data_IF_459446954894
#
_entry.id   IF_459446954894
#
_cell.length_a   1.000
_cell.length_b   1.000
_cell.length_c   1.000
_cell.angle_alpha   90.00
_cell.angle_beta   90.00
_cell.angle_gamma   90.00
#
_symmetry.space_group_name_H-M   'P 1'
#
loop_
_entity.id
_entity.type
_entity.pdbx_description
1 polymer ?
#
# COMPACT_ATOMS: atom_id res chain seq x y z
N UNK A 1 22.72 0.42 19.77
CA UNK A 1 22.96 1.64 19.38
C UNK A 1 24.65 1.51 18.82
N UNK A 2 24.35 2.73 17.47
CA UNK A 2 25.81 2.51 16.57
C UNK A 2 25.88 4.31 16.97
N UNK A 3 26.34 4.81 17.54
CA UNK A 3 26.80 6.31 17.34
C UNK A 3 27.83 6.11 17.11
N UNK A 4 28.54 6.11 15.62
CA UNK A 4 29.93 6.40 15.21
C UNK A 4 29.34 7.84 14.28
N UNK A 5 29.89 8.99 15.13
CA UNK A 5 30.07 9.88 14.90
C UNK A 5 30.63 10.66 13.37
N UNK A 6 31.83 9.70 12.84
CA UNK A 6 32.88 9.61 12.01
C UNK A 6 31.55 8.82 10.88
N UNK A 7 30.72 8.49 10.96
CA UNK A 7 29.96 8.11 9.89
C UNK A 7 28.99 8.69 9.49
N UNK A 8 28.44 9.44 10.15
CA UNK A 8 27.70 11.12 10.15
C UNK A 8 28.31 11.76 9.49
N UNK A 9 29.14 11.94 9.66
CA UNK A 9 30.24 13.45 9.18
C UNK A 9 30.87 12.91 7.87
N UNK A 10 31.20 11.53 6.68
CA UNK A 10 31.13 11.07 6.13
C UNK A 10 30.22 11.47 5.16
N UNK A 11 29.37 10.75 5.33
CA UNK A 11 27.62 10.84 5.11
C UNK A 11 27.09 12.61 4.43
N UNK A 12 27.20 13.11 5.33
CA UNK A 12 27.08 14.41 5.25
C UNK A 12 28.22 14.72 4.47
N UNK A 13 29.43 14.48 4.28
CA UNK A 13 30.43 15.23 2.97
C UNK A 13 29.32 14.80 1.80
N UNK A 14 29.89 13.49 1.87
CA UNK A 14 29.40 12.30 0.66
C UNK A 14 27.85 13.34 0.13
N UNK A 15 27.13 13.51 0.72
CA UNK A 15 26.13 14.20 0.26
C UNK A 15 26.40 15.84 -0.16
N UNK A 16 27.06 16.61 0.85
CA UNK A 16 27.19 17.78 -0.11
C UNK A 16 28.21 17.75 -1.07
N UNK A 17 29.31 16.88 -1.44
CA UNK A 17 29.85 16.65 -2.75
C UNK A 17 29.19 16.29 -3.97
N UNK A 18 27.90 14.96 -3.41
CA UNK A 18 26.67 14.53 -4.38
C UNK A 18 25.99 15.75 -5.01
N UNK A 19 25.61 17.07 -4.02
CA UNK A 19 24.62 18.25 -4.27
C UNK A 19 25.62 18.57 -5.26
N UNK A 20 26.51 19.42 -4.91
CA UNK A 20 27.52 20.08 -5.85
C UNK A 20 27.93 19.40 -6.85
N UNK A 21 28.10 18.15 -6.72
CA UNK A 21 28.64 17.64 -8.02
C UNK A 21 26.94 17.70 -9.30
N UNK A 22 26.03 17.64 -8.65
CA UNK A 22 24.68 17.36 -9.32
C UNK A 22 24.56 18.96 -9.71
N UNK A 23 24.67 20.14 -9.43
CA UNK A 23 24.96 21.32 -9.80
C UNK A 23 25.54 21.89 -10.96
N UNK A 24 26.58 20.80 -11.03
CA UNK A 24 28.12 21.14 -12.08
C UNK A 24 27.10 20.17 -13.52
N UNK A 25 26.35 18.96 -13.27
CA UNK A 25 25.61 18.06 -14.03
C UNK A 25 24.45 19.11 -14.59
N UNK A 26 24.13 18.63 -15.89
CA UNK A 26 23.04 19.20 -16.56
C UNK A 26 21.63 18.99 -16.22
N UNK A 27 20.58 19.87 -16.16
CA UNK A 27 19.52 19.23 -15.78
C UNK A 27 18.82 18.22 -16.53
N UNK A 28 19.39 18.00 -17.63
CA UNK A 28 18.96 17.51 -18.48
C UNK A 28 19.20 15.79 -17.57
N UNK A 29 20.33 15.89 -17.44
CA UNK A 29 20.75 14.25 -16.62
C UNK A 29 19.81 14.02 -15.41
N UNK A 30 19.42 15.09 -14.49
CA UNK A 30 19.07 14.89 -13.31
C UNK A 30 17.32 14.74 -13.52
N UNK A 31 16.71 15.00 -14.49
CA UNK A 31 15.32 14.66 -15.21
C UNK A 31 15.09 13.84 -15.52
N UNK A 32 16.30 12.94 -16.96
CA UNK A 32 16.29 11.67 -17.15
C UNK A 32 16.56 10.77 -15.95
N UNK A 33 17.44 10.71 -15.02
CA UNK A 33 17.45 10.11 -13.86
C UNK A 33 15.95 9.84 -13.21
N UNK A 34 15.23 10.77 -12.86
CA UNK A 34 13.97 11.01 -12.40
C UNK A 34 12.48 10.32 -12.92
N UNK A 35 12.70 10.69 -14.20
CA UNK A 35 12.22 9.86 -15.38
C UNK A 35 11.99 8.43 -15.42
N UNK A 36 13.10 7.79 -15.47
CA UNK A 36 13.45 6.49 -14.82
C UNK A 36 13.23 5.89 -13.71
N UNK A 37 13.34 7.10 -12.90
CA UNK A 37 12.82 6.70 -11.00
C UNK A 37 11.31 6.73 -11.21
N UNK A 38 10.49 7.35 -11.85
CA UNK A 38 8.98 7.71 -12.14
C UNK A 38 8.33 6.14 -12.75
N UNK A 39 9.12 6.33 -13.78
CA UNK A 39 8.72 5.19 -14.48
C UNK A 39 8.80 3.86 -14.02
N UNK A 40 9.80 3.17 -13.44
CA UNK A 40 9.82 1.99 -12.70
C UNK A 40 9.34 2.02 -11.47
N UNK A 41 8.79 2.82 -10.63
CA UNK A 41 7.89 2.75 -9.83
C UNK A 41 6.58 2.66 -10.45
N UNK A 42 6.15 3.34 -11.41
CA UNK A 42 4.85 3.16 -12.38
C UNK A 42 4.33 1.48 -12.34
N UNK A 43 5.76 1.35 -13.59
CA UNK A 43 6.14 -0.49 -14.19
C UNK A 43 5.33 -1.07 -13.42
N UNK A 44 6.40 -1.35 -11.85
CA UNK A 44 6.47 -2.08 -10.43
C UNK A 44 4.94 -2.11 -9.98
N UNK A 45 4.30 -0.94 -9.65
CA UNK A 45 2.52 -0.51 -9.39
C UNK A 45 1.70 -0.97 -10.77
N UNK A 46 1.78 -1.10 -11.70
CA UNK A 46 0.92 -1.49 -12.87
C UNK A 46 1.21 -3.21 -12.74
N UNK A 47 2.25 -3.55 -12.79
CA UNK A 47 2.41 -5.44 -12.79
C UNK A 47 1.85 -5.92 -11.62
N UNK A 48 1.82 -5.20 -10.47
CA UNK A 48 1.36 -5.33 -9.27
C UNK A 48 -0.24 -5.33 -9.47
N UNK A 49 -0.93 -4.72 -9.75
CA UNK A 49 -2.10 -3.73 -10.20
C UNK A 49 -2.71 -5.66 -10.84
N UNK A 50 -1.98 -6.07 -12.05
CA UNK A 50 -2.03 -6.76 -13.23
C UNK A 50 -2.20 -8.50 -12.47
N UNK A 51 -1.26 -8.71 -10.99
CA UNK A 51 -1.21 -9.82 -10.46
C UNK A 51 -2.48 -9.99 -9.58
N UNK A 52 -2.87 -8.83 -9.36
CA UNK A 52 -4.22 -8.92 -7.97
C UNK A 52 -5.60 -8.77 -8.59
N UNK A 53 -5.47 -8.03 -9.80
CA UNK A 53 -6.79 -7.82 -10.59
C UNK A 53 -7.26 -9.35 -10.36
N UNK A 54 -7.42 -10.92 -10.56
CA UNK A 54 -8.32 -11.61 -10.31
C UNK A 54 -8.93 -11.39 -8.78
N UNK A 55 -8.28 -11.67 -7.73
CA UNK A 55 -9.12 -11.30 -6.40
C UNK A 55 -9.60 -10.58 -6.18
N UNK A 56 -9.12 -9.40 -6.74
CA UNK A 56 -10.01 -7.92 -6.47
C UNK A 56 -11.25 -7.77 -7.49
N UNK A 57 -11.22 -8.61 -8.63
CA UNK A 57 -12.91 -8.45 -9.27
C UNK A 57 -13.64 -8.95 -8.62
N UNK A 58 -13.32 -10.93 -7.78
CA UNK A 58 -14.07 -11.21 -7.41
C UNK A 58 -14.47 -10.81 -5.85
N UNK A 59 -13.81 -10.24 -5.45
CA UNK A 59 -14.20 -9.13 -3.96
C UNK A 59 -14.93 -8.32 -4.60
N UNK A 60 -15.14 -7.29 -5.77
CA UNK A 60 -15.88 -6.08 -6.25
C UNK A 60 -17.22 -6.59 -6.41
N UNK A 61 -17.32 -7.89 -7.61
CA UNK A 61 -18.43 -8.67 -7.76
C UNK A 61 -19.59 -9.17 -6.65
N UNK A 62 -18.90 -9.32 -5.10
CA UNK A 62 -19.27 -9.96 -4.10
C UNK A 62 -19.70 -9.17 -3.27
N UNK A 63 -18.58 -7.66 -2.92
CA UNK A 63 -19.46 -6.85 -2.70
C UNK A 63 -20.65 -6.08 -3.30
N UNK A 64 -20.59 -5.77 -4.51
CA UNK A 64 -21.61 -5.50 -5.56
C UNK A 64 -23.16 -6.16 -5.02
N UNK A 65 -22.84 -7.51 -4.81
CA UNK A 65 -24.29 -8.60 -5.24
C UNK A 65 -25.05 -8.56 -3.30
N UNK A 66 -23.82 -8.56 -2.45
CA UNK A 66 -24.28 -7.80 -1.15
C UNK A 66 -24.84 -6.80 -1.34
N UNK A 67 -24.21 -5.30 -1.48
CA UNK A 67 -24.73 -4.17 -1.59
C UNK A 67 -26.30 -3.78 -2.33
N UNK A 68 -26.60 -4.50 -3.52
CA UNK A 68 -27.35 -4.56 -4.46
C UNK A 68 -28.78 -5.38 -3.45
N UNK A 69 -28.20 -6.60 -2.84
CA UNK A 69 -29.24 -7.45 -1.54
C UNK A 69 -29.74 -6.41 -0.76
N UNK A 70 -29.51 -4.89 -0.15
CA UNK A 70 -29.16 -4.36 0.73
C UNK A 70 -28.81 -4.57 2.00
N UNK A 71 -28.23 -5.68 2.05
CA UNK A 71 -27.00 -6.46 3.13
C UNK A 71 -26.30 -5.11 3.68
N UNK A 72 -25.42 -5.15 4.78
CA UNK A 72 -24.23 -4.70 5.19
C UNK A 72 -23.33 -5.49 4.50
N UNK A 73 -22.31 -5.03 3.94
CA UNK A 73 -21.70 -6.03 2.97
C UNK A 73 -20.12 -6.63 4.16
N UNK A 74 -19.87 -7.88 4.20
CA UNK A 74 -19.35 -8.78 4.66
C UNK A 74 -18.13 -9.34 4.26
N UNK A 75 -17.66 -8.94 3.73
CA UNK A 75 -16.06 -9.48 3.36
C UNK A 75 -16.06 -11.07 3.80
N UNK A 76 -15.76 -12.50 3.11
CA UNK A 76 -15.21 -13.69 3.14
C UNK A 76 -14.62 -14.33 1.98
N UNK A 77 -13.28 -14.61 2.55
CA UNK A 77 -12.46 -14.64 1.63
C UNK A 77 -12.48 -16.26 1.20
N UNK A 78 -12.76 -16.88 2.26
CA UNK A 78 -13.10 -18.34 1.87
C UNK A 78 -14.02 -18.85 1.10
N UNK A 79 -15.28 -18.43 0.89
CA UNK A 79 -16.70 -18.33 0.14
C UNK A 79 -15.92 -17.93 -1.18
N UNK A 80 -14.90 -17.14 -1.53
CA UNK A 80 -14.65 -16.93 -2.53
C UNK A 80 -13.36 -17.49 -3.14
N UNK A 81 -12.62 -18.13 -2.97
CA UNK A 81 -11.61 -18.90 -2.94
C UNK A 81 -10.25 -18.06 -2.96
N UNK A 82 -10.78 -16.60 -2.05
CA UNK A 82 -9.07 -15.74 -1.93
C UNK A 82 -8.03 -16.40 -1.02
N UNK A 83 -6.86 -16.76 -1.65
CA UNK A 83 -5.48 -17.30 -0.98
C UNK A 83 -5.10 -16.00 -0.35
N UNK A 84 -4.59 -16.18 0.86
CA UNK A 84 -3.92 -14.86 1.40
C UNK A 84 -4.26 -14.04 2.36
N UNK A 85 -5.67 -13.85 2.57
CA UNK A 85 -5.99 -13.38 3.07
C UNK A 85 -6.85 -13.89 4.51
N UNK A 86 -5.64 -14.54 5.13
CA UNK A 86 -6.26 -14.80 6.78
C UNK A 86 -6.96 -14.14 7.90
N UNK A 87 -6.38 -12.73 7.80
CA UNK A 87 -7.43 -11.93 8.89
C UNK A 87 -9.00 -12.08 8.67
N UNK A 88 -9.63 -11.97 7.45
CA UNK A 88 -10.53 -11.56 7.34
C UNK A 88 -11.57 -13.81 7.03
N UNK A 89 -10.28 -13.88 7.67
CA UNK A 89 -11.17 -15.96 7.77
C UNK A 89 -11.96 -16.04 9.03
N UNK A 90 -13.05 -16.70 9.38
CA UNK A 90 -14.18 -17.16 9.97
C UNK A 90 -15.10 -15.88 10.37
N UNK A 91 -15.24 -15.17 11.77
CA UNK A 91 -16.16 -14.32 12.03
C UNK A 91 -15.62 -12.83 12.34
N UNK A 92 -13.97 -12.97 11.76
CA UNK A 92 -13.76 -11.30 12.37
C UNK A 92 -14.36 -9.84 11.48
N UNK A 93 -15.20 -10.39 10.10
CA UNK A 93 -15.77 -9.59 9.48
C UNK A 93 -16.98 -9.33 10.01
N UNK A 94 -17.85 -10.00 10.79
CA UNK A 94 -18.96 -9.60 11.59
C UNK A 94 -18.46 -9.21 12.93
N UNK A 95 -17.73 -9.82 12.92
CA UNK A 95 -17.41 -9.00 14.44
C UNK A 95 -16.94 -7.37 14.62
N UNK A 96 -15.95 -6.99 13.50
CA UNK A 96 -15.78 -5.69 13.03
C UNK A 96 -17.13 -4.76 12.84
N UNK A 97 -18.46 -5.37 11.76
CA UNK A 97 -19.41 -4.93 11.68
C UNK A 97 -19.95 -4.81 13.02
N UNK A 98 -19.92 -5.43 13.94
CA UNK A 98 -20.97 -5.47 15.37
C UNK A 98 -20.77 -4.10 16.42
N UNK A 99 -18.66 -3.90 16.48
CA UNK A 99 -18.18 -2.68 16.91
C UNK A 99 -18.60 -1.66 16.28
N UNK A 100 -18.43 -1.43 14.66
CA UNK A 100 -18.52 -0.27 13.67
C UNK A 100 -20.16 -0.01 14.16
N UNK A 101 -21.01 -0.77 14.24
CA UNK A 101 -22.56 -0.43 14.73
C UNK A 101 -22.47 0.26 16.40
N UNK A 102 -21.59 -0.29 16.94
CA UNK A 102 -21.60 0.06 18.87
C UNK A 102 -20.94 1.50 18.59
N UNK A 103 -20.29 1.71 17.64
CA UNK A 103 -19.58 3.01 17.67
C UNK A 103 -20.03 4.36 16.75
N UNK A 104 -21.06 3.92 16.00
CA UNK A 104 -21.64 5.57 15.49
C UNK A 104 -21.50 4.85 14.02
N UNK A 105 -20.94 4.01 13.60
CA UNK A 105 -20.49 3.61 11.97
C UNK A 105 -18.83 4.17 11.96
N UNK A 106 -18.03 4.21 12.83
CA UNK A 106 -16.37 4.43 12.64
C UNK A 106 -15.91 3.35 12.52
N UNK A 107 -14.98 3.10 11.61
CA UNK A 107 -13.83 2.12 11.30
C UNK A 107 -13.12 1.21 12.32
N UNK A 108 -13.00 0.29 12.72
CA UNK A 108 -12.48 -0.42 13.98
C UNK A 108 -11.20 -0.24 13.53
N UNK A 109 -10.05 -0.40 12.15
CA UNK A 109 -8.89 -0.31 12.41
C UNK A 109 -7.75 0.81 12.82
N UNK A 110 -8.53 2.16 13.20
CA UNK A 110 -7.55 3.01 13.72
C UNK A 110 -7.49 3.06 15.32
N UNK A 111 -7.73 1.70 15.72
CA UNK A 111 -7.57 0.95 17.17
C UNK A 111 -6.07 0.61 17.50
N UNK A 112 -5.03 1.26 16.95
CA UNK A 112 -3.26 0.37 16.68
C UNK A 112 -2.61 1.63 17.23
#
# INVERSE_FOLDING_TARGET
KVNRPWLTLVLKIGIMATVVYGTVKTADLAWGLGDIGVGLMAWLNITAILMLQKPAFIALRDYEAQKAQGLDPVFHPEKLGIKGADYWTGHQSEDNLEEERKHGGQPVYDRV
#
